data_IF_948946163192
#
_entry.id   IF_948946163192
#
_cell.length_a   1.000
_cell.length_b   1.000
_cell.length_c   1.000
_cell.angle_alpha   90.00
_cell.angle_beta   90.00
_cell.angle_gamma   90.00
#
_symmetry.space_group_name_H-M   'P 1'
#
loop_
_entity.id
_entity.type
_entity.pdbx_description
1 polymer ?
#
# COMPACT_ATOMS: atom_id res chain seq x y z
N UNK A 1 -8.31 21.94 -27.53
CA UNK A 1 -8.24 21.84 -26.07
C UNK A 1 -8.42 20.49 -26.01
N UNK A 2 -10.15 20.07 -25.79
CA UNK A 2 -10.80 18.55 -25.86
C UNK A 2 -9.87 17.69 -26.58
N UNK A 3 -9.97 17.61 -27.78
CA UNK A 3 -9.55 16.37 -28.77
C UNK A 3 -7.72 15.74 -28.14
N UNK A 4 -7.51 17.49 -27.97
CA UNK A 4 -5.65 16.96 -26.65
C UNK A 4 -5.90 15.98 -25.48
N UNK A 5 -6.73 16.52 -24.72
CA UNK A 5 -6.88 15.64 -23.70
C UNK A 5 -7.60 14.03 -24.00
N UNK A 6 -8.61 14.24 -24.47
CA UNK A 6 -8.96 12.92 -24.76
C UNK A 6 -8.06 11.85 -25.55
N UNK A 7 -7.36 12.40 -26.46
CA UNK A 7 -5.98 11.30 -27.07
C UNK A 7 -4.89 11.03 -26.13
N UNK A 8 -4.92 11.90 -25.21
CA UNK A 8 -3.96 11.71 -23.95
C UNK A 8 -4.30 10.65 -23.11
N UNK A 9 -5.87 10.79 -22.73
CA UNK A 9 -6.46 9.53 -21.56
C UNK A 9 -6.61 8.21 -22.74
N UNK A 10 -7.07 8.35 -23.65
CA UNK A 10 -6.83 7.01 -24.62
C UNK A 10 -5.80 6.56 -24.83
N UNK A 11 -4.39 6.82 -25.02
CA UNK A 11 -3.19 6.47 -24.56
C UNK A 11 -2.92 6.04 -22.88
N UNK A 12 -3.29 6.52 -22.52
CA UNK A 12 -2.76 6.28 -21.23
C UNK A 12 -3.41 4.87 -20.54
N UNK A 13 -5.01 4.69 -20.95
CA UNK A 13 -5.58 3.60 -21.13
C UNK A 13 -5.32 2.69 -22.10
N UNK A 14 -4.94 2.71 -23.25
CA UNK A 14 -4.08 1.67 -23.83
C UNK A 14 -3.17 1.14 -23.19
N UNK A 15 -2.12 2.20 -22.59
CA UNK A 15 -1.02 1.77 -22.29
C UNK A 15 -1.07 0.55 -21.07
N UNK A 16 -2.08 1.09 -20.38
CA UNK A 16 -2.59 0.42 -18.62
C UNK A 16 -2.82 -0.81 -19.09
N UNK A 17 -3.79 -1.05 -20.15
CA UNK A 17 -4.41 -1.92 -20.76
C UNK A 17 -3.13 -3.06 -21.20
N UNK A 18 -1.96 -2.42 -22.15
CA UNK A 18 -1.12 -3.36 -22.24
C UNK A 18 0.02 -4.23 -21.84
N UNK A 19 0.39 -3.32 -20.41
CA UNK A 19 1.14 -3.76 -19.29
C UNK A 19 0.22 -4.75 -18.15
N UNK A 20 -1.17 -4.60 -18.28
CA UNK A 20 -2.54 -4.98 -17.36
C UNK A 20 -2.15 -6.90 -18.06
N UNK A 21 -1.82 -6.68 -19.02
CA UNK A 21 -2.60 -8.11 -20.33
C UNK A 21 -0.50 -8.86 -19.76
N UNK A 22 0.33 -7.87 -20.00
CA UNK A 22 1.97 -8.60 -20.16
C UNK A 22 1.95 -8.92 -18.66
N UNK A 23 1.73 -8.30 -17.50
CA UNK A 23 1.83 -8.78 -16.17
C UNK A 23 0.39 -10.18 -16.03
N UNK A 24 -0.53 -10.19 -16.54
CA UNK A 24 -1.17 -11.33 -16.53
C UNK A 24 -0.27 -12.53 -17.05
N UNK A 25 -0.03 -12.74 -18.53
CA UNK A 25 1.04 -13.22 -18.87
C UNK A 25 2.08 -13.63 -17.99
N UNK A 26 2.57 -12.82 -17.43
CA UNK A 26 4.11 -13.15 -16.33
C UNK A 26 3.46 -13.73 -14.83
N UNK A 27 2.20 -13.94 -14.55
CA UNK A 27 1.69 -14.59 -13.88
C UNK A 27 1.23 -15.83 -14.08
N UNK A 28 0.96 -15.87 -15.36
CA UNK A 28 0.48 -17.58 -15.86
C UNK A 28 2.06 -18.82 -16.01
N UNK A 29 2.64 -17.80 -16.50
CA UNK A 29 3.97 -18.33 -17.13
C UNK A 29 4.51 -18.39 -15.43
N UNK A 30 4.68 -18.14 -14.35
CA UNK A 30 4.99 -18.63 -12.83
C UNK A 30 4.06 -19.42 -12.94
N UNK A 31 3.02 -19.56 -12.46
CA UNK A 31 1.82 -20.38 -12.27
C UNK A 31 2.13 -21.91 -13.10
N UNK A 32 2.55 -22.00 -14.39
CA UNK A 32 2.33 -22.97 -15.30
C UNK A 32 4.05 -23.72 -14.73
N UNK A 33 4.93 -22.62 -14.45
CA UNK A 33 6.21 -23.54 -14.12
C UNK A 33 6.48 -24.36 -13.75
N UNK A 34 5.93 -24.57 -12.72
CA UNK A 34 6.31 -25.76 -11.64
C UNK A 34 5.13 -26.77 -12.11
N UNK A 35 4.70 -26.61 -13.01
CA UNK A 35 3.44 -27.79 -13.54
C UNK A 35 4.48 -29.08 -14.22
N UNK A 36 5.47 -28.47 -15.04
CA UNK A 36 6.28 -29.38 -15.93
C UNK A 36 8.09 -29.75 -15.03
N UNK A 37 7.86 -29.44 -14.20
CA UNK A 37 9.19 -29.43 -13.06
C UNK A 37 10.16 -30.05 -14.76
N UNK A 38 10.68 -29.72 -15.53
CA UNK A 38 11.91 -30.03 -16.19
C UNK A 38 12.44 -28.79 -16.62
N UNK A 39 13.63 -28.75 -16.49
CA UNK A 39 15.02 -27.97 -16.68
C UNK A 39 14.86 -26.80 -17.74
N UNK A 40 14.35 -27.72 -18.92
CA UNK A 40 13.57 -26.89 -20.37
C UNK A 40 12.73 -25.54 -19.40
N UNK A 41 11.60 -25.88 -18.92
CA UNK A 41 10.66 -24.90 -18.19
C UNK A 41 11.16 -24.07 -17.87
N UNK A 42 12.31 -24.18 -16.54
CA UNK A 42 12.70 -22.83 -15.81
C UNK A 42 13.39 -21.87 -17.21
N UNK A 43 14.15 -22.47 -17.84
CA UNK A 43 14.56 -21.74 -19.10
C UNK A 43 14.05 -20.61 -20.41
N UNK A 44 12.60 -21.74 -20.41
CA UNK A 44 11.76 -21.04 -20.90
C UNK A 44 11.02 -20.00 -20.20
N UNK A 45 10.52 -20.55 -19.36
CA UNK A 45 10.01 -18.85 -17.97
C UNK A 45 10.83 -17.88 -18.29
N UNK A 46 12.16 -18.04 -17.74
CA UNK A 46 13.22 -17.32 -17.33
C UNK A 46 13.48 -16.50 -19.12
N UNK A 47 13.16 -16.63 -20.21
CA UNK A 47 13.50 -16.42 -21.71
C UNK A 47 11.97 -15.27 -21.51
N UNK A 48 10.75 -15.75 -21.32
CA UNK A 48 9.69 -15.21 -21.48
C UNK A 48 9.69 -14.14 -20.77
N UNK A 49 10.21 -14.12 -19.30
CA UNK A 49 10.07 -12.85 -18.44
C UNK A 49 11.27 -11.57 -18.88
N UNK A 50 12.37 -12.09 -19.49
CA UNK A 50 13.33 -11.19 -20.01
C UNK A 50 12.42 -10.44 -21.05
N UNK A 51 11.57 -11.38 -22.10
CA UNK A 51 10.68 -10.85 -23.02
C UNK A 51 9.64 -9.80 -22.64
N UNK A 52 9.10 -10.02 -21.56
CA UNK A 52 8.19 -9.10 -21.04
C UNK A 52 8.72 -8.40 -20.02
N UNK A 53 10.01 -8.19 -19.52
CA UNK A 53 10.72 -6.82 -18.98
C UNK A 53 11.45 -5.51 -20.12
N UNK A 54 11.21 -6.54 -21.48
CA UNK A 54 12.00 -5.75 -22.77
C UNK A 54 10.64 -4.89 -23.55
N UNK A 55 9.20 -5.80 -23.33
CA UNK A 55 8.15 -5.42 -23.86
C UNK A 55 7.88 -4.45 -23.00
N UNK A 56 7.97 -4.06 -21.50
CA UNK A 56 7.79 -2.92 -21.02
C UNK A 56 8.52 -1.75 -21.17
N UNK A 57 9.67 -2.04 -21.19
CA UNK A 57 10.26 -0.78 -21.82
C UNK A 57 9.76 0.09 -23.21
N UNK A 58 9.91 -1.46 -24.48
CA UNK A 58 8.71 -0.90 -25.38
C UNK A 58 7.70 0.19 -25.25
N UNK A 59 6.64 -0.59 -24.71
CA UNK A 59 5.64 0.15 -24.12
C UNK A 59 5.34 1.67 -23.99
N UNK A 60 6.48 1.82 -22.93
CA UNK A 60 6.76 3.07 -22.63
C UNK A 60 7.16 4.20 -23.45
N UNK A 61 8.35 3.50 -24.74
CA UNK A 61 8.63 4.02 -25.87
C UNK A 61 7.19 4.64 -26.99
N UNK A 62 6.47 3.76 -26.80
CA UNK A 62 5.28 4.29 -27.82
C UNK A 62 4.46 5.25 -27.15
N UNK A 63 4.78 6.30 -25.73
CA UNK A 63 4.72 7.39 -25.44
C UNK A 63 5.91 8.27 -26.10
N UNK A 64 5.06 8.22 -27.40
CA UNK A 64 6.82 9.48 -28.33
C UNK A 64 6.35 10.47 -27.39
N UNK A 65 7.91 10.94 -26.91
CA UNK A 65 8.14 12.49 -25.99
C UNK A 65 8.65 12.83 -26.96
N UNK A 66 9.05 14.09 -27.78
CA UNK A 66 10.14 15.00 -28.47
C UNK A 66 10.58 15.45 -27.09
N UNK A 67 10.15 15.02 -26.08
CA UNK A 67 11.50 16.28 -25.18
C UNK A 67 12.56 15.50 -24.08
N UNK A 68 12.90 16.71 -24.17
CA UNK A 68 15.04 15.88 -23.47
C UNK A 68 15.08 15.10 -22.15
N UNK A 69 16.42 15.24 -22.57
CA UNK A 69 17.57 14.27 -21.15
C UNK A 69 16.62 14.07 -19.98
N UNK A 70 16.06 15.21 -18.94
CA UNK A 70 15.75 15.31 -18.10
C UNK A 70 14.66 14.16 -17.66
N UNK A 71 13.86 13.83 -18.69
CA UNK A 71 12.88 12.94 -18.76
C UNK A 71 13.00 11.07 -18.96
N UNK A 72 14.42 10.84 -19.42
CA UNK A 72 15.11 9.79 -19.38
C UNK A 72 15.35 9.17 -17.78
N UNK A 73 15.64 10.14 -17.02
CA UNK A 73 15.59 9.31 -15.59
C UNK A 73 14.35 9.00 -14.80
N UNK A 74 13.14 9.74 -15.43
CA UNK A 74 12.00 10.05 -14.98
C UNK A 74 11.40 8.32 -15.91
N UNK A 75 11.74 8.54 -16.83
CA UNK A 75 11.44 7.06 -17.87
C UNK A 75 12.10 5.67 -17.09
N UNK A 76 12.94 5.94 -16.81
CA UNK A 76 13.53 4.86 -16.00
C UNK A 76 12.82 4.62 -15.00
N UNK A 77 13.27 5.61 -14.01
CA UNK A 77 12.58 5.30 -12.77
C UNK A 77 10.90 4.65 -12.83
N UNK A 78 10.12 4.75 -13.71
CA UNK A 78 8.80 4.22 -14.18
C UNK A 78 8.98 3.48 -15.02
N UNK A 79 9.84 2.91 -15.90
CA UNK A 79 10.20 1.30 -16.19
C UNK A 79 10.22 0.20 -14.78
N UNK A 80 11.62 0.99 -14.09
CA UNK A 80 11.88 0.07 -12.87
C UNK A 80 10.71 -0.67 -12.00
N UNK A 81 9.83 0.34 -12.14
CA UNK A 81 8.57 0.48 -11.08
C UNK A 81 7.37 -0.44 -11.63
N UNK A 82 7.46 -0.28 -13.08
CA UNK A 82 6.64 -1.60 -13.92
C UNK A 82 7.03 -2.96 -13.66
N UNK A 83 8.82 -2.90 -14.14
CA UNK A 83 9.32 -3.96 -13.79
C UNK A 83 9.33 -5.13 -12.91
N UNK A 84 9.34 -3.95 -11.42
CA UNK A 84 9.27 -4.39 -10.52
C UNK A 84 7.44 -5.07 -9.81
N UNK A 85 7.12 -4.42 -10.88
CA UNK A 85 5.61 -4.82 -10.82
C UNK A 85 5.16 -6.25 -11.39
N UNK A 86 5.96 -6.20 -12.27
CA UNK A 86 5.75 -7.65 -13.14
C UNK A 86 6.39 -8.60 -12.65
N UNK A 87 7.36 -8.62 -12.13
CA UNK A 87 8.12 -9.57 -11.33
C UNK A 87 7.45 -10.25 -9.99
N UNK A 88 6.70 -9.28 -9.35
CA UNK A 88 5.88 -9.69 -8.31
C UNK A 88 4.55 -10.49 -8.49
N UNK A 89 4.02 -10.26 -9.95
CA UNK A 89 3.48 -11.00 -10.62
C UNK A 89 3.73 -12.87 -10.98
N UNK A 90 4.78 -12.68 -11.54
CA UNK A 90 4.91 -13.40 -11.60
C UNK A 90 5.92 -14.73 -10.72
N UNK A 91 6.65 -13.94 -9.73
CA UNK A 91 6.43 -14.35 -8.23
C UNK A 91 5.24 -14.74 -7.17
N UNK A 92 4.27 -14.25 -7.41
CA UNK A 92 2.97 -14.88 -7.11
C UNK A 92 2.82 -15.98 -7.74
N UNK A 93 3.00 -15.81 -9.05
CA UNK A 93 2.48 -17.27 -10.09
C UNK A 93 3.19 -18.47 -9.46
N UNK A 94 4.56 -18.06 -9.62
CA UNK A 94 5.45 -18.95 -9.21
C UNK A 94 5.73 -20.04 -7.66
N UNK A 95 4.90 -19.30 -6.76
CA UNK A 95 4.83 -19.42 -5.60
C UNK A 95 3.53 -20.46 -5.33
N UNK A 96 2.35 -19.72 -6.11
CA UNK A 96 1.01 -20.76 -5.49
C UNK A 96 1.26 -22.49 -5.99
N UNK A 97 1.72 -23.26 -6.71
CA UNK A 97 1.94 -24.48 -6.82
C UNK A 97 2.81 -25.06 -5.83
N UNK A 98 3.84 -24.13 -5.21
CA UNK A 98 4.35 -24.61 -3.97
C UNK A 98 3.86 -24.34 -2.43
N UNK A 99 2.88 -24.03 -2.70
CA UNK A 99 1.78 -23.83 -0.96
C UNK A 99 1.15 -24.79 -0.59
N UNK A 100 1.12 -25.22 0.54
CA UNK A 100 0.47 -26.48 1.59
C UNK A 100 -0.93 -26.46 1.79
N UNK A 101 -1.04 -24.97 1.32
CA UNK A 101 -2.74 -24.87 2.14
C UNK A 101 -3.60 -25.41 0.88
N UNK A 102 -4.88 -25.99 1.74
CA UNK A 102 -5.59 -25.93 0.78
C UNK A 102 -6.28 -25.04 -0.67
N UNK A 103 -6.49 -25.79 -2.11
CA UNK A 103 -6.55 -25.64 -2.79
C UNK A 103 -6.96 -23.88 -3.38
N UNK A 104 -8.29 -24.31 -2.47
CA UNK A 104 -9.25 -22.60 -2.33
C UNK A 104 -8.59 -21.54 -1.93
N UNK A 105 -7.56 -22.05 -0.92
CA UNK A 105 -6.79 -21.00 0.23
C UNK A 105 -6.03 -20.49 -0.77
N UNK A 106 -4.95 -21.25 -1.41
CA UNK A 106 -3.88 -21.16 -2.62
C UNK A 106 -3.80 -19.90 -3.57
N UNK A 107 -4.90 -20.70 -4.36
CA UNK A 107 -5.63 -19.69 -5.95
C UNK A 107 -6.40 -18.44 -5.52
N UNK A 108 -6.31 -17.81 -3.91
CA UNK A 108 -6.99 -17.08 -3.99
C UNK A 108 -5.87 -16.09 -3.65
N UNK A 109 -4.86 -16.16 -3.06
CA UNK A 109 -3.87 -15.39 -3.37
C UNK A 109 -3.89 -14.19 -4.64
N UNK A 110 -3.63 -15.27 -5.98
CA UNK A 110 -3.43 -14.90 -7.58
C UNK A 110 -4.89 -13.86 -7.54
N UNK A 111 -6.03 -14.49 -6.86
CA UNK A 111 -7.57 -13.80 -7.39
C UNK A 111 -7.51 -12.41 -6.53
N UNK A 112 -6.86 -12.59 -5.40
CA UNK A 112 -6.88 -11.03 -4.93
C UNK A 112 -5.43 -10.16 -5.34
N UNK A 113 -4.30 -10.71 -5.48
CA UNK A 113 -2.44 -10.11 -5.48
C UNK A 113 -2.91 -9.36 -6.77
N UNK A 114 -3.23 -10.40 -8.21
CA UNK A 114 -3.56 -9.64 -8.86
C UNK A 114 -4.29 -8.42 -9.52
N UNK A 115 -5.62 -8.50 -9.25
CA UNK A 115 -6.22 -6.81 -9.26
C UNK A 115 -5.88 -5.68 -8.88
N UNK A 116 -4.78 -6.45 -7.43
CA UNK A 116 -4.05 -4.63 -6.57
C UNK A 116 -3.23 -4.68 -7.51
N UNK A 117 -1.90 -5.85 -8.39
CA UNK A 117 -0.84 -5.10 -9.33
C UNK A 117 -1.24 -4.37 -10.37
N UNK A 118 -2.72 -5.23 -10.73
CA UNK A 118 -3.60 -3.95 -11.71
C UNK A 118 -3.87 -2.58 -11.62
N UNK A 119 -4.06 -2.17 -10.83
CA UNK A 119 -4.16 -1.07 -10.26
C UNK A 119 -3.07 -0.34 -9.81
N UNK A 120 -1.81 -1.09 -8.94
CA UNK A 120 -0.82 -0.38 -9.31
C UNK A 120 -0.05 -0.07 -10.18
N UNK A 121 -0.32 -0.87 -11.63
CA UNK A 121 0.23 -0.45 -12.65
C UNK A 121 -0.33 0.74 -13.07
N UNK A 122 -1.82 0.75 -13.14
CA UNK A 122 -2.91 1.98 -13.08
C UNK A 122 -2.15 3.41 -12.73
N UNK A 123 -1.47 3.24 -11.49
CA UNK A 123 -1.18 4.76 -10.59
C UNK A 123 0.46 4.41 -10.95
N UNK A 124 1.23 3.42 -11.14
CA UNK A 124 2.74 3.92 -11.85
C UNK A 124 2.65 4.61 -13.27
N UNK A 125 1.59 4.46 -14.36
CA UNK A 125 1.28 5.02 -15.92
C UNK A 125 0.97 6.32 -15.29
N UNK A 126 -0.41 6.77 -14.20
CA UNK A 126 -0.54 7.78 -13.72
C UNK A 126 0.22 8.96 -13.33
N UNK A 127 1.13 8.20 -12.76
CA UNK A 127 2.64 8.42 -12.09
C UNK A 127 3.53 9.04 -13.53
N UNK A 128 3.74 8.88 -14.44
CA UNK A 128 4.64 8.62 -16.01
C UNK A 128 3.91 10.17 -16.42
N UNK A 129 2.32 9.94 -16.37
CA UNK A 129 1.89 10.76 -17.37
C UNK A 129 1.72 12.64 -16.14
N UNK A 130 1.88 12.39 -15.41
CA UNK A 130 2.18 13.70 -13.94
C UNK A 130 3.52 14.15 -14.64
N UNK A 131 4.62 12.92 -14.43
CA UNK A 131 5.87 13.82 -14.79
C UNK A 131 5.52 14.58 -16.50
N UNK A 132 4.96 13.68 -17.17
CA UNK A 132 4.83 14.61 -18.43
C UNK A 132 4.42 16.01 -19.35
N UNK A 133 3.22 16.33 -17.88
CA UNK A 133 2.23 17.28 -18.04
C UNK A 133 3.60 17.97 -16.73
N UNK A 134 4.18 17.87 -15.93
CA UNK A 134 4.75 19.11 -15.62
C UNK A 134 6.33 19.38 -16.53
N UNK A 135 6.90 18.39 -17.82
CA UNK A 135 8.13 18.99 -18.42
C UNK A 135 7.29 19.95 -19.11
N UNK A 136 6.42 19.53 -19.44
CA UNK A 136 5.47 20.52 -20.48
C UNK A 136 5.17 22.03 -20.16
N UNK A 137 4.17 21.89 -19.20
CA UNK A 137 4.08 23.01 -18.86
C UNK A 137 5.03 24.21 -18.09
N UNK A 138 6.52 23.36 -17.49
CA UNK A 138 7.25 24.06 -17.43
C UNK A 138 8.18 24.81 -18.59
N UNK A 139 8.09 24.09 -19.75
CA UNK A 139 8.47 24.39 -21.13
C UNK A 139 7.20 26.07 -21.35
N UNK A 140 6.12 25.68 -21.51
CA UNK A 140 5.31 27.04 -21.15
C UNK A 140 4.91 28.10 -20.52
N UNK A 141 5.32 27.35 -19.03
CA UNK A 141 5.70 28.81 -18.09
C UNK A 141 6.62 29.34 -18.38
N UNK A 142 7.93 29.08 -18.44
CA UNK A 142 8.87 30.25 -18.84
C UNK A 142 8.51 31.64 -20.05
N UNK A 143 7.27 31.35 -20.77
CA UNK A 143 6.57 32.27 -21.74
C UNK A 143 5.81 32.74 -21.27
N UNK A 144 5.32 33.18 -20.19
CA UNK A 144 4.02 33.26 -20.09
C UNK A 144 3.62 33.57 -18.29
N UNK A 145 4.58 34.32 -18.05
CA UNK A 145 4.54 34.97 -16.26
C UNK A 145 3.70 36.39 -16.51
N UNK A 146 2.42 35.96 -16.47
CA UNK A 146 1.18 37.05 -15.95
C UNK A 146 -0.08 36.47 -16.34
N UNK A 147 -0.66 36.90 -15.12
CA UNK A 147 -1.94 36.82 -15.26
C UNK A 147 -2.61 35.11 -14.90
N UNK A 148 -2.77 34.94 -13.00
CA UNK A 148 -4.09 34.70 -12.76
C UNK A 148 -4.01 34.54 -11.18
N UNK A 149 -4.35 35.91 -10.74
CA UNK A 149 -4.84 35.93 -9.46
C UNK A 149 -5.93 36.60 -9.45
N UNK A 150 -7.15 35.77 -9.35
CA UNK A 150 -8.71 36.16 -8.37
C UNK A 150 -9.10 34.34 -8.54
N UNK A 151 -9.43 34.40 -6.98
CA UNK A 151 -10.52 33.23 -7.00
C UNK A 151 -11.14 33.75 -5.27
N UNK A 152 -12.54 34.48 -5.57
CA UNK A 152 -12.90 35.13 -4.19
C UNK A 152 -12.44 34.06 -2.33
N UNK A 153 -12.92 35.19 -1.76
CA UNK A 153 -12.97 34.45 -0.30
C UNK A 153 -13.44 33.71 0.19
N UNK A 154 -12.62 32.69 0.84
CA UNK A 154 -13.53 30.88 0.84
C UNK A 154 -13.64 30.97 2.04
N UNK A 155 -14.90 31.11 2.82
CA UNK A 155 -15.46 30.94 4.57
C UNK A 155 -15.15 30.12 4.82
N UNK A 156 -14.00 29.39 5.11
CA UNK A 156 -13.65 27.76 5.67
C UNK A 156 -11.64 28.43 6.10
N UNK A 157 -11.72 27.84 6.88
CA UNK A 157 -10.34 27.83 7.91
C UNK A 157 -9.66 27.63 6.56
N UNK A 158 -8.62 28.59 6.51
CA UNK A 158 -7.41 27.74 6.05
C UNK A 158 -6.09 27.95 6.66
N UNK A 159 -5.36 26.47 6.44
CA UNK A 159 -4.40 26.26 7.14
C UNK A 159 -3.28 26.49 6.16
N UNK A 160 -2.20 27.51 6.37
CA UNK A 160 -0.79 26.96 6.02
C UNK A 160 0.27 26.11 6.60
N UNK A 161 0.59 25.00 5.62
CA UNK A 161 2.38 24.66 5.78
C UNK A 161 2.96 24.35 4.88
N UNK A 162 4.09 24.36 4.87
CA UNK A 162 5.45 24.48 4.37
C UNK A 162 4.95 25.15 2.68
N UNK A 163 4.49 26.57 2.93
CA UNK A 163 3.51 27.43 1.84
C UNK A 163 3.06 26.89 1.23
N UNK A 164 2.20 26.13 1.48
CA UNK A 164 0.92 25.27 0.63
C UNK A 164 -0.41 25.58 1.47
N UNK A 165 -1.19 26.30 0.87
CA UNK A 165 -2.65 26.10 1.69
C UNK A 165 -3.56 24.96 1.20
N UNK A 166 -3.90 24.60 2.63
CA UNK A 166 -5.05 23.37 2.93
C UNK A 166 -6.23 24.22 3.66
N UNK A 167 -7.49 23.37 2.94
CA UNK A 167 -8.55 23.70 3.01
C UNK A 167 -9.53 22.36 2.99
N UNK A 168 -10.35 21.72 3.62
CA UNK A 168 -11.20 20.59 3.44
C UNK A 168 -12.35 20.86 3.74
N UNK A 169 -13.17 19.48 3.16
CA UNK A 169 -14.23 19.37 3.28
C UNK A 169 -14.93 18.56 4.55
N UNK A 170 -16.65 19.42 5.01
CA UNK A 170 -16.99 18.81 6.34
C UNK A 170 -17.00 16.90 5.53
N UNK A 171 -17.65 16.68 4.77
CA UNK A 171 -17.87 15.72 3.99
C UNK A 171 -16.90 14.82 4.54
N UNK A 172 -15.48 15.48 3.84
CA UNK A 172 -13.86 14.55 3.28
C UNK A 172 -14.06 14.03 4.89
N UNK A 173 -13.75 15.23 6.08
CA UNK A 173 -13.44 14.56 7.55
C UNK A 173 -14.22 13.57 8.14
N UNK A 174 -15.78 13.32 7.48
CA UNK A 174 -17.04 12.78 8.10
C UNK A 174 -16.27 11.08 7.35
N UNK A 175 -16.24 11.23 6.09
CA UNK A 175 -15.78 10.54 5.78
C UNK A 175 -14.96 9.70 5.78
N UNK A 176 -13.18 10.24 6.06
CA UNK A 176 -12.06 9.74 7.29
C UNK A 176 -12.22 9.32 8.60
N UNK A 177 -13.85 9.85 9.79
CA UNK A 177 -14.08 9.35 10.46
C UNK A 177 -14.55 7.96 10.67
N UNK A 178 -15.62 8.03 9.80
CA UNK A 178 -16.11 6.79 9.34
C UNK A 178 -16.15 6.06 8.59
N UNK A 179 -15.44 6.21 7.43
CA UNK A 179 -14.91 5.67 6.42
C UNK A 179 -13.73 4.41 6.92
N UNK A 180 -12.60 5.26 7.75
CA UNK A 180 -11.49 4.37 8.00
C UNK A 180 -11.59 3.24 8.77
N UNK A 181 -12.86 3.35 10.38
CA UNK A 181 -12.71 2.12 10.78
C UNK A 181 -13.77 1.41 10.23
N UNK A 182 -14.84 2.09 9.29
CA UNK A 182 -15.56 0.40 8.87
C UNK A 182 -14.84 -0.48 7.75
N UNK A 183 -13.58 0.51 6.58
CA UNK A 183 -12.81 -0.21 5.88
C UNK A 183 -11.95 -0.99 6.36
N UNK A 184 -11.12 -0.81 7.68
CA UNK A 184 -10.08 -1.24 8.57
C UNK A 184 -11.02 -2.64 9.34
N UNK A 185 -11.89 -2.36 9.36
CA UNK A 185 -12.75 -4.09 9.72
C UNK A 185 -13.53 -4.53 9.04
N UNK A 186 -13.34 -4.19 8.01
CA UNK A 186 -14.08 -4.81 6.33
C UNK A 186 -13.27 -5.55 6.33
N UNK A 187 -11.51 -5.07 6.10
CA UNK A 187 -10.07 -5.50 5.32
C UNK A 187 -9.90 -6.43 6.60
N UNK A 188 -9.96 -6.88 7.52
CA UNK A 188 -9.44 -7.61 8.80
C UNK A 188 -10.46 -8.65 9.06
N UNK A 189 -12.01 -8.38 8.43
CA UNK A 189 -12.59 -9.28 8.64
C UNK A 189 -12.47 -10.63 7.57
N UNK A 190 -11.98 -9.93 6.11
CA UNK A 190 -11.57 -10.48 4.82
C UNK A 190 -10.32 -11.41 5.21
N UNK A 191 -9.55 -10.61 5.84
CA UNK A 191 -7.96 -11.93 6.04
C UNK A 191 -8.02 -12.62 7.32
N UNK A 192 -9.18 -12.52 8.27
CA UNK A 192 -9.74 -13.35 8.71
C UNK A 192 -10.21 -14.44 8.68
N UNK A 193 -10.65 -14.27 7.54
CA UNK A 193 -11.43 -16.04 6.67
C UNK A 193 -10.87 -16.96 5.86
N UNK A 194 -10.72 -18.38 6.25
CA UNK A 194 -10.39 -19.09 5.66
C UNK A 194 -9.79 -19.13 4.58
N UNK A 195 -10.08 -18.46 3.78
CA UNK A 195 -9.83 -18.36 1.97
C UNK A 195 -8.08 -17.26 2.04
N UNK A 196 -8.15 -16.94 2.76
CA UNK A 196 -7.34 -15.76 3.27
C UNK A 196 -6.07 -16.31 4.09
N UNK A 197 -5.87 -17.84 4.62
CA UNK A 197 -5.01 -18.57 5.15
C UNK A 197 -3.47 -18.94 4.35
N UNK A 198 -3.36 -18.41 3.31
CA UNK A 198 -2.19 -18.06 2.41
C UNK A 198 -1.81 -17.09 2.79
N UNK A 199 -2.01 -16.49 3.62
CA UNK A 199 -0.88 -14.97 3.84
C UNK A 199 -0.60 -15.83 5.14
N UNK A 200 -1.30 -16.36 6.37
CA UNK A 200 -0.42 -17.34 7.38
C UNK A 200 0.80 -18.40 6.75
N UNK A 201 0.55 -19.00 5.94
CA UNK A 201 1.64 -19.93 6.12
C UNK A 201 2.72 -19.04 5.16
N UNK A 202 2.64 -18.28 4.37
CA UNK A 202 4.25 -16.97 4.39
C UNK A 202 4.44 -16.56 5.13
N UNK A 203 3.80 -16.08 6.43
CA UNK A 203 4.66 -15.47 7.77
C UNK A 203 5.33 -16.59 8.47
N UNK A 204 4.20 -17.77 8.39
CA UNK A 204 5.24 -18.89 9.57
C UNK A 204 5.76 -19.37 8.79
N UNK A 205 6.00 -19.59 7.80
CA UNK A 205 6.90 -20.42 6.95
C UNK A 205 8.41 -19.10 7.21
N UNK A 206 7.96 -18.28 6.79
CA UNK A 206 9.13 -16.87 6.89
C UNK A 206 10.17 -17.15 8.21
N UNK A 207 8.95 -16.74 9.48
CA UNK A 207 9.25 -17.02 11.06
C UNK A 207 10.22 -18.18 10.77
N UNK A 208 10.02 -19.37 10.70
CA UNK A 208 10.59 -20.23 10.75
C UNK A 208 11.69 -20.51 10.23
N UNK A 209 12.29 -20.00 8.93
CA UNK A 209 13.58 -19.83 8.09
C UNK A 209 14.11 -19.01 9.15
N UNK A 210 13.84 -18.04 9.51
CA UNK A 210 14.43 -16.94 10.48
C UNK A 210 15.24 -17.78 11.91
N UNK A 211 13.75 -18.03 12.47
CA UNK A 211 14.39 -18.56 13.39
C UNK A 211 16.03 -19.78 13.25
N UNK A 212 15.45 -20.96 12.28
CA UNK A 212 16.28 -21.69 12.39
C UNK A 212 17.69 -21.22 11.76
N UNK A 213 17.74 -20.17 10.94
CA UNK A 213 19.14 -19.56 10.52
C UNK A 213 19.68 -18.72 11.39
N UNK A 214 18.54 -18.25 12.50
CA UNK A 214 19.26 -16.93 13.20
C UNK A 214 20.08 -17.68 14.71
N UNK A 215 19.08 -19.23 15.21
CA UNK A 215 19.18 -19.68 16.57
C UNK A 215 19.26 -21.14 16.36
N UNK A 216 19.07 -21.80 15.09
CA UNK A 216 19.50 -22.77 15.21
C UNK A 216 18.74 -23.65 15.58
N UNK A 217 16.99 -23.31 15.62
CA UNK A 217 16.25 -23.93 16.56
C UNK A 217 15.64 -25.53 16.25
N UNK A 218 15.68 -25.96 14.99
CA UNK A 218 14.65 -27.14 14.54
C UNK A 218 13.34 -26.51 14.79
N UNK A 219 13.03 -25.61 14.28
CA UNK A 219 11.52 -24.88 14.45
C UNK A 219 11.02 -25.11 13.23
N UNK A 220 9.84 -25.79 13.21
CA UNK A 220 8.95 -25.87 12.02
C UNK A 220 7.46 -25.66 12.05
N UNK A 221 7.16 -25.33 10.63
CA UNK A 221 5.83 -24.86 10.02
C UNK A 221 5.45 -25.86 10.00
N UNK A 222 4.15 -26.22 10.54
CA UNK A 222 2.85 -27.43 10.23
C UNK A 222 1.47 -26.78 9.92
N UNK A 223 1.02 -27.28 8.32
CA UNK A 223 -0.27 -27.19 8.49
C UNK A 223 -1.22 -28.42 8.96
N UNK A 224 -2.42 -27.78 9.54
CA UNK A 224 -2.97 -28.55 10.42
C UNK A 224 -4.53 -28.00 10.22
N UNK A 225 -4.76 -28.40 9.06
CA UNK A 225 -6.70 -27.94 8.70
C UNK A 225 -7.54 -28.15 9.55
N UNK A 226 -7.49 -29.35 10.66
CA UNK A 226 -8.28 -29.25 11.59
C UNK A 226 -8.51 -28.67 12.67
N UNK A 227 -7.51 -27.49 12.72
CA UNK A 227 -7.82 -26.39 14.20
C UNK A 227 -8.10 -25.46 13.12
N UNK A 228 -8.73 -24.14 14.05
CA UNK A 228 -9.29 -22.91 14.16
C UNK A 228 -8.59 -22.20 13.06
N UNK A 229 -7.17 -22.76 13.35
CA UNK A 229 -6.31 -22.02 12.62
C UNK A 229 -5.35 -23.13 11.65
N UNK A 230 -5.12 -22.54 9.91
CA UNK A 230 -4.72 -23.81 9.87
C UNK A 230 -3.08 -24.15 9.74
N UNK A 231 -2.56 -22.79 10.42
CA UNK A 231 -1.17 -22.99 10.53
C UNK A 231 -0.88 -22.94 12.17
N UNK A 232 0.42 -23.32 12.32
CA UNK A 232 0.88 -23.76 13.73
C UNK A 232 2.33 -23.72 13.98
N UNK A 233 3.28 -23.48 15.18
CA UNK A 233 4.66 -23.58 15.11
C UNK A 233 4.79 -24.59 15.84
N UNK A 234 5.87 -25.69 15.54
CA UNK A 234 6.16 -26.39 16.25
C UNK A 234 8.07 -26.42 16.56
N UNK A 235 7.78 -25.73 18.25
CA UNK A 235 9.04 -25.24 19.16
C UNK A 235 9.89 -26.69 19.58
N UNK A 236 10.81 -27.28 19.49
CA UNK A 236 11.51 -28.19 20.14
C UNK A 236 11.32 -28.10 21.64
N UNK A 237 11.03 -29.14 22.34
CA UNK A 237 10.85 -29.53 23.55
C UNK A 237 9.50 -28.26 24.10
N UNK A 238 9.08 -28.09 23.42
CA UNK A 238 7.73 -27.24 23.96
C UNK A 238 6.27 -27.44 22.89
N UNK A 239 5.49 -27.51 23.43
CA UNK A 239 4.23 -27.15 23.04
C UNK A 239 3.79 -26.51 21.85
N UNK A 240 3.12 -27.19 20.73
CA UNK A 240 2.77 -26.52 19.76
C UNK A 240 1.99 -24.85 19.52
N UNK A 241 2.09 -24.05 19.07
CA UNK A 241 1.78 -22.49 19.12
C UNK A 241 0.97 -22.18 17.94
N UNK A 242 -0.33 -22.38 17.59
CA UNK A 242 -1.37 -22.00 16.95
C UNK A 242 -0.86 -20.56 16.14
N UNK A 243 -1.14 -20.56 15.05
CA UNK A 243 -0.98 -18.86 14.44
C UNK A 243 -2.04 -18.17 13.82
N UNK A 244 -2.70 -17.23 14.77
CA UNK A 244 -3.73 -16.64 14.78
C UNK A 244 -3.60 -15.66 13.80
N UNK A 245 -4.76 -15.09 12.90
CA UNK A 245 -4.94 -13.62 12.04
C UNK A 245 -3.74 -12.28 12.59
N UNK A 246 -4.10 -12.16 13.94
CA UNK A 246 -3.43 -11.36 14.83
C UNK A 246 -1.86 -11.67 14.48
N UNK A 247 -1.64 -12.25 14.28
CA UNK A 247 0.18 -12.81 14.60
C UNK A 247 0.68 -12.64 12.99
N UNK A 248 -0.24 -12.23 12.07
CA UNK A 248 0.28 -11.73 10.77
C UNK A 248 0.58 -10.25 11.08
N UNK A 249 -0.01 -9.09 11.91
CA UNK A 249 -0.27 -8.11 12.11
C UNK A 249 -0.91 -7.02 11.21
N UNK A 250 -1.86 -7.93 10.53
CA UNK A 250 -2.63 -7.17 9.27
C UNK A 250 -3.59 -6.12 9.82
N UNK A 251 -3.85 -6.72 11.09
CA UNK A 251 -4.66 -5.50 12.00
C UNK A 251 -4.21 -3.91 11.97
N UNK A 252 -2.67 -4.11 12.24
CA UNK A 252 -2.31 -2.51 11.88
C UNK A 252 -2.41 -2.14 10.81
N UNK A 253 -2.11 -2.93 9.81
CA UNK A 253 -1.58 -2.37 8.43
C UNK A 253 -3.23 -2.04 7.88
N UNK A 254 -4.85 -2.92 8.27
CA UNK A 254 -5.80 -2.45 7.91
C UNK A 254 -6.66 -1.10 8.44
N UNK A 255 -5.78 -1.09 9.83
CA UNK A 255 -6.13 0.92 10.53
C UNK A 255 -5.72 1.53 9.81
N UNK A 256 -4.03 1.74 9.52
CA UNK A 256 -3.36 2.80 8.64
C UNK A 256 -4.09 2.68 7.10
N UNK A 257 -4.02 1.48 6.13
CA UNK A 257 -4.94 1.68 4.75
C UNK A 257 -6.16 1.91 5.11
N UNK A 258 -7.37 1.93 6.19
CA UNK A 258 -8.32 2.92 6.00
C UNK A 258 -7.90 4.30 5.97
N UNK A 259 -7.04 4.98 7.18
CA UNK A 259 -6.53 5.83 7.24
C UNK A 259 -5.66 6.88 6.08
N UNK A 260 -4.92 6.07 5.23
CA UNK A 260 -4.49 6.77 4.22
C UNK A 260 -5.57 6.89 2.90
N UNK A 261 -6.15 5.62 2.86
CA UNK A 261 -7.46 5.79 1.80
C UNK A 261 -8.53 6.90 2.30
N UNK A 262 -8.75 6.88 3.56
CA UNK A 262 -10.29 8.07 3.76
C UNK A 262 -9.09 9.12 3.77
N UNK A 263 -8.01 9.65 3.76
CA UNK A 263 -7.13 10.89 4.11
C UNK A 263 -7.67 11.98 3.62
N UNK A 264 -8.31 13.14 4.03
CA UNK A 264 -9.05 13.94 2.93
C UNK A 264 -8.15 14.69 2.59
N UNK A 265 -8.74 15.23 1.00
CA UNK A 265 -7.53 16.16 0.29
C UNK A 265 -8.21 17.63 0.52
N UNK A 266 -6.96 18.22 0.01
CA UNK A 266 -6.87 19.84 0.26
C UNK A 266 -7.47 19.83 -1.39
N UNK A 267 -8.80 21.25 -1.03
CA UNK A 267 -9.51 21.42 -2.96
C UNK A 267 -8.03 22.45 -3.81
N UNK A 268 -6.95 22.93 -2.80
CA UNK A 268 -6.15 23.44 -3.27
C UNK A 268 -5.57 22.64 -4.25
N UNK A 269 -5.71 23.02 -6.15
CA UNK A 269 -4.98 22.15 -6.96
C UNK A 269 -3.83 22.13 -6.99
N UNK A 270 -3.05 22.85 -6.40
CA UNK A 270 -1.58 22.45 -6.52
C UNK A 270 -1.17 22.08 -5.49
N UNK A 271 -1.78 21.91 -4.25
CA UNK A 271 -1.66 21.05 -3.08
C UNK A 271 -2.35 19.58 -2.91
N UNK A 272 -3.40 19.48 -3.72
CA UNK A 272 -3.94 18.22 -4.42
C UNK A 272 -2.91 17.56 -5.64
N UNK A 273 -2.18 18.23 -5.91
CA UNK A 273 -1.53 17.11 -7.16
C UNK A 273 -0.78 15.99 -6.59
N UNK A 274 -0.90 14.85 -7.52
CA UNK A 274 -0.21 13.33 -6.81
C UNK A 274 -0.63 12.44 -5.99
N UNK A 275 -1.78 13.15 -5.40
CA UNK A 275 -2.37 12.53 -4.14
C UNK A 275 -2.54 11.18 -4.19
N UNK A 276 -2.66 10.97 -4.99
CA UNK A 276 -3.03 8.98 -5.26
C UNK A 276 -1.61 8.41 -5.18
N UNK A 277 -0.46 8.73 -6.05
CA UNK A 277 0.80 8.02 -5.41
C UNK A 277 1.07 8.27 -4.47
N UNK A 278 1.24 9.55 -3.75
CA UNK A 278 1.58 10.16 -2.35
C UNK A 278 0.98 8.65 -1.52
N UNK A 279 -0.61 8.84 -1.43
CA UNK A 279 -1.35 7.76 -0.75
C UNK A 279 -0.82 5.77 -1.28
N UNK A 280 -0.42 5.83 -2.43
CA UNK A 280 0.32 4.42 -2.28
C UNK A 280 1.46 4.09 -2.23
N UNK A 281 1.95 5.46 -2.05
CA UNK A 281 3.44 5.09 -1.54
C UNK A 281 3.51 5.38 -0.33
N UNK A 282 2.73 5.82 0.41
CA UNK A 282 2.25 5.08 2.36
C UNK A 282 1.62 4.63 2.29
N UNK A 283 0.65 4.06 1.22
CA UNK A 283 0.01 1.83 1.62
C UNK A 283 1.71 1.23 1.66
N UNK A 284 2.18 1.05 0.67
CA UNK A 284 3.22 0.38 0.32
C UNK A 284 4.50 0.43 1.41
N UNK A 285 4.89 1.49 1.71
CA UNK A 285 5.96 1.16 2.63
C UNK A 285 5.41 1.33 4.25
N UNK A 286 4.32 1.60 4.65
CA UNK A 286 3.70 1.19 5.90
C UNK A 286 3.69 -0.23 6.28
N UNK A 287 2.79 -0.89 4.83
CA UNK A 287 2.77 -2.25 5.04
C UNK A 287 3.61 -3.34 5.17
N UNK A 288 5.02 -2.73 4.42
CA UNK A 288 6.21 -3.21 4.58
C UNK A 288 6.93 -3.03 5.89
N UNK A 289 6.43 -2.21 6.45
CA UNK A 289 7.38 -1.94 7.90
C UNK A 289 6.41 -2.54 8.57
N UNK A 290 5.48 -2.75 8.43
CA UNK A 290 3.94 -3.44 9.52
C UNK A 290 5.18 -4.82 9.69
N UNK A 291 5.10 -5.42 8.49
CA UNK A 291 5.43 -6.97 7.97
C UNK A 291 6.70 -6.85 8.57
N UNK A 292 7.61 -6.43 8.23
CA UNK A 292 9.14 -6.61 8.56
C UNK A 292 9.08 -6.84 10.01
N UNK A 293 8.35 -5.89 10.78
CA UNK A 293 8.02 -5.39 12.69
C UNK A 293 7.67 -6.70 12.96
N UNK A 294 6.81 -7.42 12.37
CA UNK A 294 5.58 -7.94 13.07
C UNK A 294 6.76 -9.93 12.72
N UNK A 295 7.44 -9.79 11.58
CA UNK A 295 8.08 -10.98 11.48
C UNK A 295 9.24 -11.24 12.65
N UNK A 296 9.77 -9.58 13.17
CA UNK A 296 10.79 -9.52 13.93
C UNK A 296 10.58 -9.63 15.39
N UNK A 297 9.10 -9.51 15.54
CA UNK A 297 8.02 -9.47 17.08
C UNK A 297 8.10 -10.85 16.97
N UNK A 298 7.75 -11.77 16.00
CA UNK A 298 7.52 -12.78 16.12
C UNK A 298 8.74 -14.20 16.90
N UNK A 299 9.71 -13.86 16.15
CA UNK A 299 11.05 -14.50 16.37
C UNK A 299 11.22 -13.96 17.19
N UNK A 300 11.98 -13.23 17.77
CA UNK A 300 12.33 -12.69 19.21
C UNK A 300 10.95 -13.36 20.51
N UNK A 301 9.58 -13.31 20.65
CA UNK A 301 9.03 -13.83 21.38
C UNK A 301 8.91 -15.40 21.06
N UNK A 302 8.98 -16.49 20.02
CA UNK A 302 9.48 -17.72 19.67
C UNK A 302 10.58 -17.82 20.58
N UNK A 303 11.79 -17.61 20.19
CA UNK A 303 12.91 -17.65 20.89
C UNK A 303 13.11 -17.44 21.98
N UNK A 304 12.61 -16.40 23.04
CA UNK A 304 12.25 -16.02 23.96
C UNK A 304 11.51 -17.39 24.58
N UNK A 305 10.23 -17.96 24.30
CA UNK A 305 9.48 -19.09 24.39
C UNK A 305 10.17 -20.75 24.50
N UNK A 306 10.69 -20.47 23.27
CA UNK A 306 11.77 -21.63 23.52
C UNK A 306 13.29 -21.41 24.34
N UNK A 307 13.58 -20.87 25.40
CA UNK A 307 14.24 -20.23 26.02
C UNK A 307 13.64 -20.72 27.58
N UNK A 308 12.01 -20.91 27.52
CA UNK A 308 11.62 -21.16 28.89
C UNK A 308 11.10 -19.95 29.53
N UNK A 309 10.92 -18.46 28.84
CA UNK A 309 10.01 -17.83 29.63
C UNK A 309 8.87 -17.69 28.94
N UNK A 310 7.76 -17.72 29.92
CA UNK A 310 5.79 -18.16 29.90
C UNK A 310 5.41 -17.52 28.88
N UNK A 311 4.63 -18.07 27.92
CA UNK A 311 3.90 -17.36 26.35
C UNK A 311 3.06 -16.18 26.61
N UNK A 312 2.26 -16.34 28.16
CA UNK A 312 1.68 -15.11 28.45
C UNK A 312 2.35 -13.76 28.64
N UNK A 313 3.84 -13.73 28.90
CA UNK A 313 4.34 -12.46 29.69
C UNK A 313 5.11 -12.01 28.37
N UNK A 314 5.41 -13.07 27.70
CA UNK A 314 6.57 -12.20 26.15
C UNK A 314 5.50 -11.62 25.62
N UNK A 315 3.71 -12.38 25.63
CA UNK A 315 3.26 -12.43 24.17
C UNK A 315 2.86 -11.34 24.57
N UNK A 316 2.26 -10.45 25.37
CA UNK A 316 1.75 -9.01 25.61
C UNK A 316 2.49 -8.38 25.62
N UNK A 317 3.59 -8.48 26.36
CA UNK A 317 4.54 -7.06 26.30
C UNK A 317 5.30 -6.80 25.04
N UNK A 318 5.29 -7.67 23.89
CA UNK A 318 6.26 -7.12 22.80
C UNK A 318 4.99 -6.94 21.90
N UNK A 319 3.98 -7.49 22.65
CA UNK A 319 3.06 -6.70 21.48
C UNK A 319 2.75 -5.22 21.38
N UNK A 320 2.51 -4.76 23.03
CA UNK A 320 2.59 -3.57 23.35
C UNK A 320 3.68 -2.94 22.77
N UNK A 321 5.03 -3.06 22.83
CA UNK A 321 5.95 -2.16 21.68
C UNK A 321 5.84 -2.21 20.33
N UNK A 322 4.74 -2.87 19.81
CA UNK A 322 4.56 -2.26 18.25
C UNK A 322 3.76 -0.71 18.31
N UNK A 323 3.06 0.19 19.37
CA UNK A 323 2.51 1.23 19.45
C UNK A 323 3.52 2.14 19.25
N UNK A 324 5.23 1.89 19.58
CA UNK A 324 6.04 2.72 18.78
C UNK A 324 6.13 3.03 17.61
N UNK A 325 5.75 1.41 17.34
CA UNK A 325 6.28 1.69 15.42
C UNK A 325 5.01 2.41 14.96
N UNK A 326 3.80 2.43 14.94
CA UNK A 326 2.51 3.19 14.64
C UNK A 326 2.82 4.09 14.80
N UNK A 327 3.10 4.93 15.90
CA UNK A 327 3.83 6.51 16.16
C UNK A 327 5.08 6.52 14.98
N UNK A 328 6.08 5.97 14.74
CA UNK A 328 6.65 6.23 13.78
C UNK A 328 6.29 6.08 12.31
N UNK A 329 5.17 5.48 12.04
CA UNK A 329 4.31 5.23 10.71
C UNK A 329 3.47 6.52 10.72
N UNK A 330 3.23 7.22 11.92
CA UNK A 330 2.67 8.26 11.74
C UNK A 330 3.35 9.70 11.62
N UNK A 331 4.10 9.66 12.08
CA UNK A 331 5.68 10.45 11.16
C UNK A 331 5.89 10.70 9.99
N UNK A 332 5.95 9.57 9.20
CA UNK A 332 6.19 9.02 8.26
C UNK A 332 5.19 9.28 7.24
N UNK A 333 3.80 8.90 7.72
CA UNK A 333 2.65 9.49 6.97
C UNK A 333 2.82 10.85 6.86
N UNK A 334 3.15 12.05 8.51
CA UNK A 334 2.80 13.36 8.03
C UNK A 334 3.98 13.62 6.96
N UNK A 335 5.01 13.01 6.53
CA UNK A 335 5.85 13.42 5.42
C UNK A 335 5.25 13.39 4.13
N UNK A 336 4.71 12.33 4.06
CA UNK A 336 4.10 11.50 2.25
C UNK A 336 2.84 12.25 2.37
N UNK A 337 1.77 12.69 3.20
CA UNK A 337 0.35 12.80 3.35
C UNK A 337 0.04 13.74 4.38
N UNK A 338 0.71 14.95 4.70
CA UNK A 338 0.35 15.63 5.80
C UNK A 338 -0.96 16.44 6.17
N UNK A 339 -1.84 15.94 4.80
CA UNK A 339 -3.32 16.18 4.93
C UNK A 339 -4.13 15.94 5.92
N UNK A 340 -3.42 14.11 6.75
CA UNK A 340 -4.22 13.38 7.87
C UNK A 340 -3.93 14.32 8.71
N UNK A 341 -2.87 14.46 9.28
CA UNK A 341 -3.03 15.38 10.41
C UNK A 341 -3.28 16.92 10.69
N UNK A 342 -3.20 17.77 9.06
CA UNK A 342 -3.83 19.21 8.91
C UNK A 342 -5.13 18.79 8.91
N UNK A 343 -6.01 17.68 8.56
CA UNK A 343 -7.53 17.64 8.60
C UNK A 343 -7.62 17.40 10.13
N UNK A 344 -7.03 16.90 10.82
CA UNK A 344 -7.29 16.64 12.61
C UNK A 344 -7.34 18.63 12.96
N UNK A 345 -6.49 18.93 12.85
CA UNK A 345 -6.15 20.37 13.33
C UNK A 345 -7.02 21.08 12.34
N UNK A 346 -7.46 21.62 11.23
CA UNK A 346 -9.04 21.54 11.11
C UNK A 346 -10.15 21.15 11.60
N UNK A 347 -10.66 20.09 12.16
CA UNK A 347 -11.77 19.92 12.77
C UNK A 347 -11.45 20.35 14.13
N UNK A 348 -10.66 20.54 14.43
CA UNK A 348 -10.06 21.41 15.93
C UNK A 348 -10.72 22.78 15.88
N UNK A 349 -10.05 23.28 14.59
CA UNK A 349 -10.34 24.94 14.56
C UNK A 349 -11.73 25.07 14.19
N UNK A 350 -12.49 24.25 13.66
CA UNK A 350 -13.63 24.22 13.21
C UNK A 350 -14.78 23.98 14.30
N UNK A 351 -14.66 23.25 15.48
CA UNK A 351 -14.90 22.77 16.84
C UNK A 351 -14.64 24.24 17.30
N UNK A 352 -13.90 24.61 17.70
CA UNK A 352 -13.37 25.84 18.58
C UNK A 352 -14.20 27.03 17.53
N UNK A 353 -14.15 27.51 16.61
CA UNK A 353 -14.88 28.20 15.78
C UNK A 353 -16.55 28.43 16.42
N UNK A 354 -17.23 27.06 16.34
CA UNK A 354 -18.41 26.77 16.53
C UNK A 354 -18.86 27.63 18.16
N UNK A 355 -17.56 26.45 18.93
CA UNK A 355 -17.78 26.93 20.38
C UNK A 355 -17.67 28.44 21.19
N UNK A 356 -17.11 29.24 20.81
CA UNK A 356 -16.59 30.96 20.30
C UNK A 356 -17.78 31.81 20.05
N UNK A 357 -18.48 30.95 18.94
CA UNK A 357 -19.94 31.56 18.18
C UNK A 357 -20.83 31.70 18.90
N UNK A 358 -21.23 30.00 19.78
CA UNK A 358 -22.57 29.83 20.37
C UNK A 358 -22.47 30.83 22.13
N UNK A 359 -20.78 30.86 22.50
CA UNK A 359 -20.61 31.25 23.76
C UNK A 359 -20.63 33.31 23.31
N UNK A 360 -20.66 33.44 22.32
CA UNK A 360 -21.09 34.86 22.05
C UNK A 360 -22.33 35.61 21.97
N UNK A 361 -23.40 34.29 20.94
CA UNK A 361 -24.49 34.00 21.38
C UNK A 361 -25.38 34.29 22.36
N UNK A 362 -24.71 33.61 23.38
CA UNK A 362 -25.11 33.20 25.04
C UNK A 362 -25.20 34.29 25.20
N UNK A 363 -23.53 35.37 25.80
CA UNK A 363 -23.50 36.59 26.08
C UNK A 363 -24.61 37.71 26.00
N UNK A 364 -24.55 37.98 24.43
CA UNK A 364 -25.73 38.71 23.49
C UNK A 364 -27.00 38.39 23.79
N UNK A 365 -27.57 37.48 24.85
CA UNK A 365 -28.78 36.83 24.68
C UNK A 365 -28.91 37.24 26.52
N UNK A 366 -28.10 37.53 27.41
CA UNK A 366 -27.60 37.53 28.49
C UNK A 366 -27.95 39.02 29.22
N UNK A 367 -27.51 39.95 27.66
CA UNK A 367 -27.62 41.95 27.74
C UNK A 367 -29.08 42.15 27.73
N UNK A 368 -30.03 41.28 26.53
CA UNK A 368 -31.02 41.79 26.03
C UNK A 368 -31.95 41.11 26.87
#
# INVERSE_FOLDING_TARGET
MRDTMEKIINRKIIIWGLQSINLLVAFFIGLYLFTIMTVNSFIFGFIIMIISIIFTYLVLNFLKIDAMVQILKKKVSIWLMLTINLLFAFIIGATIPLMESKLTTRYNMGLIMIPLLIILNYIIIDRFHYYLRHARDKELNETSLKNENKKGEIDSPVIEFEGKKYYFTIRSIAILAIGAPVLAYLVYLFFDTEMNYWLHEIVVKQTVFFLNLLFDMDAKAVYSPESTYHWRFIIPDRGPIDFETFCTGVQAICVFAGIIIFTPHSRDRKTNEDIIWRKTKSLIISSIIFYVVNIIRMIIQLYLFYLGYAWNDIHYSISAASSFIAAIIVLLMHKWIPEFILSIIYTGTLISKKLKEKRKIASDSEEN
#
